data_IF_350551713804
#
_entry.id   IF_350551713804
#
_cell.length_a   1.000
_cell.length_b   1.000
_cell.length_c   1.000
_cell.angle_alpha   90.00
_cell.angle_beta   90.00
_cell.angle_gamma   90.00
#
_symmetry.space_group_name_H-M   'P 1'
#
loop_
_entity.id
_entity.type
_entity.pdbx_description
1 polymer ?
#
# COMPACT_ATOMS: atom_id res chain seq x y z
N UNK A 1 -2.49 3.17 -11.09
CA UNK A 1 -0.63 3.33 -11.06
C UNK A 1 -0.65 2.99 -9.70
N UNK A 2 -1.22 2.63 -8.67
CA UNK A 2 -0.69 1.77 -7.56
C UNK A 2 -0.46 0.21 -7.58
N UNK A 3 -0.99 -0.64 -8.46
CA UNK A 3 -1.33 -1.74 -8.85
C UNK A 3 0.33 -2.75 -9.48
N UNK A 4 0.38 -1.48 -10.02
CA UNK A 4 2.14 -2.26 -10.85
C UNK A 4 3.31 -2.29 -10.02
N UNK A 5 3.67 -1.24 -9.15
CA UNK A 5 4.18 -1.41 -7.94
C UNK A 5 4.50 -2.63 -6.99
N UNK A 6 3.54 -2.73 -6.96
CA UNK A 6 3.08 -4.26 -6.06
C UNK A 6 3.55 -5.37 -6.89
N UNK A 7 3.38 -5.55 -8.37
CA UNK A 7 3.47 -7.03 -9.18
C UNK A 7 5.35 -7.04 -9.26
N UNK A 8 6.10 -5.28 -9.61
CA UNK A 8 7.21 -5.66 -9.18
C UNK A 8 8.31 -5.18 -8.27
N UNK A 9 7.18 -5.13 -7.19
CA UNK A 9 8.07 -4.81 -5.70
C UNK A 9 8.05 -6.42 -5.21
N UNK A 10 7.20 -6.80 -4.79
CA UNK A 10 7.05 -8.30 -4.30
C UNK A 10 8.11 -9.27 -5.20
N UNK A 11 8.15 -9.65 -6.40
CA UNK A 11 8.79 -10.35 -6.36
C UNK A 11 10.50 -9.67 -6.74
N UNK A 12 10.83 -8.12 -6.67
CA UNK A 12 12.30 -7.78 -6.68
C UNK A 12 12.45 -7.81 -4.99
N UNK A 13 11.83 -7.35 -4.46
CA UNK A 13 11.88 -7.76 -2.53
C UNK A 13 12.39 -9.11 -2.21
N UNK A 14 11.29 -10.00 -2.87
CA UNK A 14 11.56 -11.56 -1.96
C UNK A 14 13.10 -11.58 -2.66
N UNK A 15 13.99 -11.02 -4.20
CA UNK A 15 14.92 -12.05 -4.49
C UNK A 15 16.08 -11.17 -4.07
N UNK A 16 16.11 -9.68 -4.13
CA UNK A 16 16.87 -8.23 -3.63
C UNK A 16 16.60 -7.35 -2.70
N UNK A 17 16.36 -8.00 -1.13
CA UNK A 17 15.51 -6.68 -0.45
C UNK A 17 16.44 -5.25 -0.57
N UNK A 18 17.95 -5.43 -0.59
CA UNK A 18 18.93 -4.59 -0.07
C UNK A 18 18.34 -3.24 -1.23
N UNK A 19 18.42 -4.05 -2.68
CA UNK A 19 18.55 -3.73 -3.77
C UNK A 19 17.03 -2.65 -3.41
N UNK A 20 15.93 -3.39 -3.64
CA UNK A 20 14.90 -2.91 -3.86
C UNK A 20 14.29 -1.70 -2.38
N UNK A 21 15.22 -1.78 -1.42
CA UNK A 21 14.90 -1.05 -0.59
C UNK A 21 16.01 0.60 -0.93
N UNK A 22 17.38 0.28 -1.26
CA UNK A 22 18.17 1.47 -1.81
C UNK A 22 18.01 2.25 -2.81
N UNK A 23 16.58 1.78 -3.95
CA UNK A 23 15.41 2.05 -4.75
C UNK A 23 14.91 3.73 -3.95
N UNK A 24 14.32 3.23 -3.11
CA UNK A 24 13.66 4.30 -2.45
C UNK A 24 14.39 5.67 -2.26
N UNK A 25 15.66 5.69 -2.58
CA UNK A 25 16.80 6.95 -2.33
C UNK A 25 16.30 7.59 -3.97
N UNK A 26 16.53 6.62 -4.96
CA UNK A 26 16.08 7.50 -6.45
C UNK A 26 14.89 7.66 -6.11
N UNK A 27 13.70 6.85 -6.00
CA UNK A 27 12.41 7.49 -5.92
C UNK A 27 12.14 8.85 -4.97
N UNK A 28 13.25 8.79 -3.80
CA UNK A 28 12.71 10.30 -2.99
C UNK A 28 13.60 11.24 -4.25
N UNK A 29 14.64 11.34 -4.45
CA UNK A 29 15.46 12.11 -5.24
C UNK A 29 14.64 12.44 -6.41
N UNK A 30 14.44 11.86 -7.07
CA UNK A 30 13.71 11.85 -9.04
C UNK A 30 12.46 12.72 -8.06
N UNK A 31 11.82 12.46 -7.19
CA UNK A 31 10.28 12.91 -6.66
C UNK A 31 10.74 14.63 -6.39
N UNK A 32 11.74 14.65 -5.41
CA UNK A 32 12.07 15.94 -5.08
C UNK A 32 12.06 17.06 -6.07
N UNK A 33 13.22 16.42 -7.08
CA UNK A 33 13.84 16.84 -8.18
C UNK A 33 12.48 17.55 -9.40
N UNK A 34 11.32 16.63 -9.56
CA UNK A 34 10.38 16.73 -10.07
C UNK A 34 9.74 17.98 -8.97
N UNK A 35 9.44 17.75 -7.58
CA UNK A 35 8.62 18.87 -7.06
C UNK A 35 9.35 20.21 -7.26
N UNK A 36 10.31 20.24 -7.45
CA UNK A 36 11.19 21.72 -7.59
C UNK A 36 10.90 22.31 -9.22
N UNK A 37 10.58 21.50 -10.07
CA UNK A 37 10.16 22.06 -10.94
C UNK A 37 9.10 23.72 -11.56
N UNK A 38 9.43 23.99 -12.29
CA UNK A 38 8.22 25.15 -12.93
C UNK A 38 6.65 25.07 -13.15
N UNK A 39 6.95 23.64 -13.88
CA UNK A 39 6.05 22.59 -14.38
C UNK A 39 5.04 21.96 -12.89
N UNK A 40 3.61 22.94 -13.36
CA UNK A 40 2.91 22.03 -11.94
C UNK A 40 2.03 20.73 -11.84
N UNK A 41 2.22 20.21 -12.76
CA UNK A 41 2.11 18.85 -13.45
C UNK A 41 3.26 17.88 -12.95
N UNK A 42 4.82 18.24 -13.34
CA UNK A 42 5.71 17.45 -13.10
C UNK A 42 5.51 17.94 -10.74
N UNK A 43 5.33 18.76 -11.07
CA UNK A 43 5.75 19.07 -9.12
C UNK A 43 4.67 18.39 -8.43
N UNK A 44 3.38 17.97 -8.98
CA UNK A 44 2.58 17.20 -8.82
C UNK A 44 2.65 15.96 -8.58
N UNK A 45 3.02 15.22 -9.55
CA UNK A 45 3.86 14.06 -9.45
C UNK A 45 5.22 13.71 -8.88
N UNK A 46 5.77 14.98 -8.57
CA UNK A 46 7.26 14.84 -7.88
C UNK A 46 6.78 14.89 -6.20
N UNK A 47 5.80 15.21 -6.00
CA UNK A 47 4.93 15.09 -4.64
C UNK A 47 4.26 13.50 -4.38
N UNK A 48 3.78 13.15 -5.18
CA UNK A 48 3.12 12.17 -5.31
C UNK A 48 4.30 11.02 -5.18
N UNK A 49 5.24 11.13 -5.86
CA UNK A 49 6.34 10.33 -6.13
C UNK A 49 7.44 10.04 -4.48
N UNK A 50 7.76 10.99 -4.12
CA UNK A 50 7.84 11.26 -2.53
C UNK A 50 7.22 10.74 -1.26
N UNK A 51 6.03 10.73 -1.77
CA UNK A 51 4.60 9.62 -0.92
C UNK A 51 4.53 8.57 -1.35
N UNK A 52 4.66 8.11 -2.06
CA UNK A 52 4.98 6.38 -2.74
C UNK A 52 6.25 6.30 -2.27
N UNK A 53 7.07 6.87 -2.00
CA UNK A 53 8.64 6.50 -1.79
C UNK A 53 8.74 5.88 0.01
N UNK A 54 7.86 6.44 0.09
CA UNK A 54 7.60 6.59 2.04
C UNK A 54 6.39 4.80 2.03
N UNK A 55 5.94 4.35 1.43
CA UNK A 55 4.61 3.19 1.87
C UNK A 55 5.57 2.35 0.35
N UNK A 56 6.97 2.90 -0.27
CA UNK A 56 7.41 1.77 -0.84
C UNK A 56 8.80 1.44 0.20
N UNK A 57 9.11 1.85 0.58
CA UNK A 57 10.68 1.53 2.06
C UNK A 57 9.11 1.19 2.90
N UNK A 58 8.61 1.08 3.42
CA UNK A 58 7.87 0.47 4.33
C UNK A 58 7.61 -1.07 3.89
N UNK A 59 6.96 -1.28 2.53
CA UNK A 59 6.63 -2.15 2.15
C UNK A 59 8.26 -3.49 1.63
N UNK A 60 9.37 -2.32 1.04
CA UNK A 60 10.07 -3.62 1.36
C UNK A 60 10.88 -3.61 2.71
N UNK A 61 10.49 -2.91 3.57
CA UNK A 61 11.05 -3.08 5.10
C UNK A 61 10.15 -4.79 5.44
N UNK A 62 8.79 -4.80 5.56
CA UNK A 62 8.39 -6.15 5.97
C UNK A 62 8.05 -7.17 4.98
N UNK A 63 7.93 -7.17 3.97
CA UNK A 63 8.50 -8.00 2.73
C UNK A 63 9.89 -8.19 2.72
N UNK A 64 10.64 -7.53 2.79
CA UNK A 64 12.20 -8.29 2.77
C UNK A 64 12.62 -8.60 4.18
N UNK A 65 11.99 -8.55 5.29
CA UNK A 65 12.71 -9.29 6.70
C UNK A 65 11.46 -9.40 7.64
N UNK A 66 10.02 -8.40 7.78
CA UNK A 66 9.09 -9.26 8.41
C UNK A 66 7.81 -9.72 7.79
N UNK A 67 8.07 -9.98 6.89
CA UNK A 67 7.09 -11.28 5.76
C UNK A 67 6.31 -11.94 6.58
N UNK A 68 6.97 -12.86 7.51
CA UNK A 68 6.69 -13.69 8.79
C UNK A 68 6.00 -13.49 9.37
N UNK A 69 5.12 -12.27 10.03
CA UNK A 69 5.01 -11.71 11.00
C UNK A 69 3.77 -10.28 11.00
N UNK A 70 2.40 -11.35 10.46
CA UNK A 70 1.83 -10.06 9.73
C UNK A 70 1.27 -9.21 10.82
N UNK A 71 1.17 -8.80 12.02
CA UNK A 71 1.46 -8.26 12.85
C UNK A 71 1.76 -6.64 12.81
N UNK A 72 3.17 -6.98 12.15
CA UNK A 72 4.06 -5.79 11.45
C UNK A 72 3.68 -4.82 10.78
N UNK A 73 3.13 -5.67 10.11
CA UNK A 73 2.79 -5.13 8.85
C UNK A 73 2.56 -3.78 8.96
N UNK A 74 1.37 -3.63 9.63
CA UNK A 74 0.80 -2.10 10.07
C UNK A 74 1.70 -0.90 10.83
N UNK A 75 2.27 -1.68 11.69
CA UNK A 75 3.28 -0.78 12.34
C UNK A 75 4.36 -0.76 11.40
N UNK A 76 4.83 -1.30 10.52
CA UNK A 76 5.95 -1.13 9.88
C UNK A 76 5.57 0.01 8.90
N UNK A 77 4.10 -0.13 8.26
CA UNK A 77 3.99 0.89 7.32
C UNK A 77 3.45 2.39 7.68
N UNK A 78 3.60 2.54 9.27
CA UNK A 78 3.36 3.19 9.40
C UNK A 78 4.47 4.43 9.94
N UNK A 79 5.34 3.58 9.73
CA UNK A 79 6.55 4.70 10.36
C UNK A 79 6.49 6.18 10.10
N UNK A 80 5.91 6.09 8.64
CA UNK A 80 6.08 7.61 8.33
C UNK A 80 5.34 8.37 8.44
N UNK A 81 4.06 8.19 9.58
CA UNK A 81 2.78 8.39 9.65
C UNK A 81 2.79 9.86 10.71
N UNK A 82 3.85 10.29 11.71
CA UNK A 82 4.33 11.71 12.20
C UNK A 82 4.64 12.98 11.23
N UNK A 83 5.00 12.25 10.26
CA UNK A 83 5.51 13.62 9.72
C UNK A 83 4.55 13.19 8.11
N UNK A 84 3.63 12.25 8.03
CA UNK A 84 2.51 12.62 7.21
C UNK A 84 1.26 13.40 7.91
N UNK A 85 1.46 13.49 8.72
CA UNK A 85 0.61 14.33 9.85
C UNK A 85 0.70 16.04 9.75
N UNK A 86 2.04 16.06 9.75
CA UNK A 86 2.56 17.26 9.80
C UNK A 86 2.61 18.06 8.35
N UNK A 87 2.90 16.92 7.02
CA UNK A 87 2.84 17.50 5.67
C UNK A 87 2.01 17.56 5.63
N UNK A 88 0.02 17.51 5.98
CA UNK A 88 -0.93 18.03 5.49
C UNK A 88 -0.83 19.30 5.29
N UNK A 89 -0.52 19.69 6.10
CA UNK A 89 -0.29 21.48 6.32
C UNK A 89 0.83 22.04 5.51
N UNK A 90 2.28 21.16 4.85
CA UNK A 90 2.64 21.86 4.09
C UNK A 90 2.97 21.86 2.73
N UNK A 91 3.97 22.62 2.07
CA UNK A 91 3.79 22.52 0.64
C UNK A 91 3.63 21.07 0.06
N UNK A 92 4.05 19.80 1.22
CA UNK A 92 4.07 18.07 0.91
C UNK A 92 2.60 17.64 1.17
N UNK A 93 1.51 18.21 0.79
CA UNK A 93 -0.26 18.10 1.14
C UNK A 93 -0.57 16.60 0.05
N UNK A 94 -0.16 16.86 -1.32
CA UNK A 94 0.05 15.78 -1.44
C UNK A 94 0.36 14.50 -1.56
N UNK A 95 1.98 14.63 -1.01
CA UNK A 95 2.73 13.49 -1.04
C UNK A 95 2.43 13.12 0.25
N UNK A 96 1.75 13.31 1.42
CA UNK A 96 1.41 13.35 2.75
C UNK A 96 -0.56 12.72 2.72
N UNK A 97 -1.14 12.95 1.86
CA UNK A 97 -2.24 12.48 1.84
C UNK A 97 -2.11 11.31 0.66
N UNK A 98 -1.39 11.15 0.17
CA UNK A 98 -0.98 9.82 -0.83
C UNK A 98 -0.92 8.93 0.47
N UNK A 99 0.58 9.35 0.85
CA UNK A 99 0.93 8.27 2.08
C UNK A 99 -0.13 7.47 3.22
N UNK A 100 -0.60 8.93 3.57
CA UNK A 100 -1.99 8.66 4.27
C UNK A 100 -3.28 7.33 3.97
N UNK A 101 -3.04 7.77 2.68
CA UNK A 101 -4.47 6.99 1.49
C UNK A 101 -3.86 5.41 1.66
N UNK A 102 -2.51 5.69 1.38
CA UNK A 102 -1.87 3.87 1.52
C UNK A 102 -1.89 3.76 2.84
N UNK A 103 -1.81 3.85 3.47
CA UNK A 103 -1.43 3.28 4.86
C UNK A 103 -2.99 2.90 5.50
N UNK A 104 -4.13 3.66 4.93
CA UNK A 104 -5.53 3.65 5.64
C UNK A 104 -6.14 1.93 4.54
N UNK A 105 -5.47 2.24 2.96
CA UNK A 105 -5.69 1.05 2.55
C UNK A 105 -5.31 -0.48 2.45
N UNK A 106 -3.88 -0.13 3.21
CA UNK A 106 -3.17 -1.24 4.07
C UNK A 106 -3.75 -1.47 5.21
N UNK A 107 -4.21 -1.05 6.39
CA UNK A 107 -5.21 -1.14 7.35
C UNK A 107 -6.69 -1.64 7.05
N UNK A 108 -7.40 -1.28 6.05
CA UNK A 108 -8.28 -1.92 5.58
C UNK A 108 -8.20 -3.32 5.27
N UNK A 109 -6.99 -3.52 4.05
CA UNK A 109 -6.60 -5.02 3.72
C UNK A 109 -5.98 -6.17 5.12
N UNK A 110 -5.43 -5.09 5.84
CA UNK A 110 -4.81 -5.91 7.25
C UNK A 110 -6.26 -6.44 7.80
N UNK A 111 -6.80 -5.47 8.26
CA UNK A 111 -8.43 -5.92 8.61
C UNK A 111 -9.27 -6.88 7.95
N UNK A 112 -9.41 -6.93 7.19
CA UNK A 112 -10.69 -7.67 5.89
C UNK A 112 -9.57 -9.20 5.65
N UNK A 113 -8.45 -9.07 6.01
CA UNK A 113 -7.77 -10.30 6.34
C UNK A 113 -8.20 -11.32 7.25
N UNK A 114 -8.09 -10.36 8.40
CA UNK A 114 -8.10 -10.64 9.99
C UNK A 114 -9.48 -11.55 9.76
N UNK A 115 -10.60 -10.57 9.50
CA UNK A 115 -11.73 -10.86 9.58
C UNK A 115 -12.15 -11.93 9.01
N UNK A 116 -12.12 -12.49 8.03
CA UNK A 116 -12.35 -13.63 6.98
C UNK A 116 -11.22 -15.17 7.41
N UNK A 117 -10.03 -14.28 8.18
CA UNK A 117 -9.99 -15.67 9.15
C UNK A 117 -8.55 -15.97 7.50
N UNK A 118 -8.56 -15.10 6.42
CA UNK A 118 -7.09 -15.36 5.58
C UNK A 118 -6.07 -15.22 6.01
N UNK A 119 -5.78 -14.22 7.17
CA UNK A 119 -4.16 -13.83 8.18
C UNK A 119 -3.84 -15.11 8.64
N UNK A 120 -4.52 -16.08 9.55
CA UNK A 120 -4.00 -17.37 9.79
C UNK A 120 -3.16 -17.86 8.58
N UNK A 121 -3.40 -17.61 7.43
CA UNK A 121 -2.57 -19.00 6.54
C UNK A 121 -1.31 -17.79 6.47
N UNK A 122 -1.69 -16.53 6.11
CA UNK A 122 -0.45 -15.77 6.28
C UNK A 122 1.08 -16.12 5.85
N UNK A 123 1.69 -16.65 7.06
CA UNK A 123 2.53 -17.34 7.56
C UNK A 123 3.20 -18.49 6.40
N UNK A 124 2.47 -18.83 6.27
CA UNK A 124 2.50 -20.07 5.96
C UNK A 124 2.76 -20.22 4.09
N UNK A 125 2.33 -19.05 3.82
CA UNK A 125 1.53 -18.66 1.75
C UNK A 125 2.89 -17.85 1.98
N UNK A 126 3.30 -16.95 2.85
CA UNK A 126 4.86 -16.12 2.52
C UNK A 126 5.94 -16.71 2.69
N UNK A 127 6.03 -17.46 3.49
CA UNK A 127 7.20 -18.80 3.53
C UNK A 127 7.61 -20.01 2.90
N UNK A 128 6.46 -20.11 2.21
CA UNK A 128 6.66 -21.53 1.13
C UNK A 128 7.40 -20.77 0.31
N UNK A 129 8.13 -22.19 -0.13
CA UNK A 129 9.21 -21.73 -2.06
C UNK A 129 8.53 -21.56 -2.52
N UNK A 130 8.65 -20.80 -3.76
CA UNK A 130 7.78 -20.62 -4.89
C UNK A 130 7.24 -21.62 -6.17
N UNK A 131 7.49 -22.42 -5.73
CA UNK A 131 6.74 -24.20 -6.51
C UNK A 131 5.42 -24.10 -6.26
N UNK A 132 5.45 -23.93 -4.22
CA UNK A 132 4.63 -24.51 -3.76
C UNK A 132 3.31 -23.21 -3.33
N UNK A 133 3.83 -22.38 -3.17
CA UNK A 133 3.30 -20.99 -2.77
C UNK A 133 1.86 -20.77 -3.80
N UNK A 134 1.78 -20.85 -4.52
CA UNK A 134 0.13 -20.80 -5.64
C UNK A 134 -0.64 -22.01 -5.46
N UNK A 135 -0.14 -22.98 -5.01
CA UNK A 135 -0.78 -23.68 -4.46
C UNK A 135 -1.66 -23.45 -3.23
N UNK A 136 -0.99 -22.81 -1.95
CA UNK A 136 -1.28 -22.71 -0.78
C UNK A 136 -2.01 -21.26 -0.91
N UNK A 137 -1.54 -20.56 -1.80
CA UNK A 137 -2.31 -19.12 -2.16
C UNK A 137 -3.73 -19.72 -2.87
N UNK A 138 -3.74 -20.41 -3.37
CA UNK A 138 -5.13 -20.76 -4.29
C UNK A 138 -6.26 -21.38 -2.81
N UNK A 139 -5.43 -22.34 -2.16
CA UNK A 139 -6.05 -22.93 -0.97
C UNK A 139 -6.84 -21.85 0.08
N UNK A 140 -6.03 -20.70 0.54
CA UNK A 140 -6.12 -19.85 1.30
C UNK A 140 -7.54 -18.89 0.23
N UNK A 141 -7.17 -18.44 -0.67
CA UNK A 141 -8.43 -18.20 -1.36
C UNK A 141 -9.20 -19.26 -1.68
N UNK A 142 -9.70 -20.00 -1.33
CA UNK A 142 -11.10 -20.60 -1.23
C UNK A 142 -12.02 -20.59 0.13
N UNK A 143 -11.41 -20.33 0.94
CA UNK A 143 -11.34 -19.36 1.96
C UNK A 143 -12.58 -18.48 1.76
N UNK A 144 -12.32 -17.37 1.04
CA UNK A 144 -13.14 -16.31 0.48
C UNK A 144 -14.20 -16.12 0.06
N UNK A 145 -14.23 -17.82 -0.34
CA UNK A 145 -15.64 -18.34 -0.84
C UNK A 145 -17.11 -18.20 -0.63
N UNK A 146 -16.13 -18.87 0.96
CA UNK A 146 -17.44 -19.00 1.86
C UNK A 146 -18.42 -17.58 2.64
N UNK A 147 -19.82 -17.74 2.50
CA UNK A 147 -20.55 -16.75 2.47
C UNK A 147 -20.39 -15.63 2.93
N UNK A 148 -19.72 -15.89 4.61
CA UNK A 148 -19.68 -14.92 5.59
C UNK A 148 -18.40 -13.53 5.02
N UNK A 149 -17.21 -14.55 4.50
CA UNK A 149 -16.03 -13.82 3.87
C UNK A 149 -16.69 -12.82 2.74
N UNK A 150 -17.32 -13.70 1.66
CA UNK A 150 -18.19 -13.09 0.60
C UNK A 150 -18.80 -11.84 0.45
N UNK A 151 -19.58 -11.93 1.69
CA UNK A 151 -20.72 -10.58 2.10
C UNK A 151 -19.72 -9.55 2.57
N UNK A 152 -18.76 -9.67 3.77
CA UNK A 152 -17.80 -8.88 4.25
C UNK A 152 -17.53 -8.32 3.00
N UNK A 153 -16.71 -8.93 1.77
CA UNK A 153 -16.12 -8.44 0.65
C UNK A 153 -16.81 -7.58 -0.03
N UNK A 154 -17.90 -7.46 -0.38
CA UNK A 154 -19.10 -7.28 -0.94
C UNK A 154 -19.38 -5.82 -0.28
N UNK A 155 -19.56 -5.91 1.20
CA UNK A 155 -20.03 -4.58 1.73
C UNK A 155 -18.95 -3.61 1.84
N UNK A 156 -17.57 -4.62 2.24
CA UNK A 156 -16.16 -3.67 1.65
C UNK A 156 -16.17 -2.70 0.56
N UNK A 157 -16.26 -3.16 -0.66
CA UNK A 157 -16.26 -2.96 -2.02
C UNK A 157 -17.84 -1.64 -1.99
N UNK A 158 -18.93 -2.27 -1.46
CA UNK A 158 -20.00 -0.79 -1.67
C UNK A 158 -19.31 0.33 -1.00
N UNK A 159 -18.87 0.30 0.45
CA UNK A 159 -19.01 1.31 1.27
C UNK A 159 -17.49 2.23 0.81
N UNK A 160 -16.57 1.54 -0.12
CA UNK A 160 -15.47 1.97 -1.00
C UNK A 160 -15.78 2.51 -2.11
N UNK A 161 -17.00 2.27 -2.66
CA UNK A 161 -17.07 2.78 -4.12
C UNK A 161 -18.40 3.97 -4.12
N UNK A 162 -19.12 3.98 -2.45
CA UNK A 162 -20.14 4.81 -2.18
C UNK A 162 -19.13 6.07 -1.95
N UNK A 163 -18.47 6.00 -0.75
CA UNK A 163 -17.55 6.66 -0.23
C UNK A 163 -16.68 7.70 -1.69
N UNK A 164 -16.17 7.06 -2.73
CA UNK A 164 -15.46 7.57 -3.69
C UNK A 164 -15.94 8.22 -4.35
N UNK A 165 -17.77 7.98 -4.86
CA UNK A 165 -18.45 8.70 -5.61
C UNK A 165 -19.02 9.78 -5.10
N UNK A 166 -19.18 10.03 -3.55
CA UNK A 166 -19.20 10.84 -2.93
C UNK A 166 -18.04 11.78 -2.92
N UNK A 167 -17.14 11.88 -3.00
CA UNK A 167 -16.02 12.27 -3.17
C UNK A 167 -15.68 13.54 -4.46
N UNK A 168 -16.07 12.33 -5.24
CA UNK A 168 -15.84 12.82 -6.93
C UNK A 168 -16.97 13.76 -7.30
N UNK A 169 -18.37 13.87 -6.25
CA UNK A 169 -19.37 15.04 -7.00
C UNK A 169 -19.24 16.00 -5.81
N UNK A 170 -18.60 15.62 -4.73
CA UNK A 170 -18.20 17.07 -3.63
C UNK A 170 -17.09 17.86 -4.87
N UNK A 171 -15.47 17.30 -5.37
CA UNK A 171 -14.78 17.87 -6.21
C UNK A 171 -15.63 18.75 -7.25
N UNK A 172 -16.43 17.99 -7.80
CA UNK A 172 -16.92 18.50 -8.97
C UNK A 172 -17.77 19.98 -8.50
N UNK A 173 -18.28 20.33 -7.68
CA UNK A 173 -18.75 21.34 -7.04
C UNK A 173 -18.25 22.81 -6.77
N UNK A 174 -17.03 22.55 -6.73
CA UNK A 174 -16.04 23.98 -6.31
C UNK A 174 -15.15 24.16 -7.88
N UNK A 175 -15.81 23.15 -9.09
CA UNK A 175 -15.33 24.39 -10.58
C UNK A 175 -16.53 25.08 -10.93
#
# INVERSE_FOLDING_TARGET
>A
MVVLPVFLQAPWVRLHPFSATLFTAVLMAVGIVLEQTADRQKAEIGQLLVGFSGSWLAGCLFWGWLRAHPLLHLPVEAFGLPLALTGLNSRWRLAAAFYLSSLLGTACTDLMMAVTGVMQAWPTVVMAPIDVAPGLLHQAGLQLLHPLPMLLLALAAVLILSLGRRWSQMGSSWS
#
